data_IF_955107795165
#
_entry.id   IF_955107795165
#
_cell.length_a   1.000
_cell.length_b   1.000
_cell.length_c   1.000
_cell.angle_alpha   90.00
_cell.angle_beta   90.00
_cell.angle_gamma   90.00
#
_symmetry.space_group_name_H-M   'P 1'
#
loop_
_entity.id
_entity.type
_entity.pdbx_description
1 polymer ?
#
# COMPACT_ATOMS: atom_id res chain seq x y z
N UNK A 1 20.38 -4.68 7.48
CA UNK A 1 18.88 -3.68 7.69
C UNK A 1 18.09 -5.10 7.04
N UNK A 2 17.02 -5.00 7.74
CA UNK A 2 15.32 -6.27 7.38
C UNK A 2 14.24 -4.74 6.25
N UNK A 3 13.81 -5.55 5.60
CA UNK A 3 12.85 -4.87 4.84
C UNK A 3 11.69 -5.97 4.64
N UNK A 4 10.57 -5.28 5.32
CA UNK A 4 9.18 -5.81 5.18
C UNK A 4 8.64 -5.36 4.14
N UNK A 5 7.97 -6.11 2.87
CA UNK A 5 7.28 -5.55 1.76
C UNK A 5 5.72 -5.96 2.37
N UNK A 6 4.76 -5.54 2.22
CA UNK A 6 3.61 -5.82 1.91
C UNK A 6 3.33 -5.61 0.47
N UNK A 7 2.72 -7.16 0.37
CA UNK A 7 2.26 -7.08 -1.15
C UNK A 7 0.61 -7.37 -1.31
N UNK A 8 -0.09 -5.96 -1.82
CA UNK A 8 -1.37 -6.21 -1.83
C UNK A 8 -2.10 -6.42 -3.19
N UNK A 9 -2.75 -7.18 -3.86
CA UNK A 9 -3.84 -7.28 -4.96
C UNK A 9 -4.87 -6.87 -5.27
N UNK A 10 -5.48 -5.80 -5.51
CA UNK A 10 -6.73 -5.06 -5.54
C UNK A 10 -7.10 -5.03 -6.68
N UNK A 11 -8.65 -4.40 -6.67
CA UNK A 11 -9.15 -3.65 -7.66
C UNK A 11 -8.87 -2.26 -8.09
N UNK A 12 -8.49 -1.64 -9.05
CA UNK A 12 -7.94 -0.54 -9.27
C UNK A 12 -8.60 0.39 -8.70
N UNK A 13 -10.22 0.39 -8.34
CA UNK A 13 -11.41 1.32 -8.22
C UNK A 13 -10.90 1.14 -6.47
N UNK A 14 -10.24 0.33 -5.67
CA UNK A 14 -9.95 0.09 -4.51
C UNK A 14 -8.79 0.80 -4.01
N UNK A 15 -7.73 1.42 -4.71
CA UNK A 15 -6.85 1.91 -4.62
C UNK A 15 -6.34 3.32 -3.52
N UNK A 16 -7.32 3.97 -4.07
CA UNK A 16 -7.51 5.44 -3.17
C UNK A 16 -8.25 5.13 -1.94
N UNK A 17 -8.98 4.09 -1.57
CA UNK A 17 -9.42 4.19 -0.17
C UNK A 17 -8.55 3.12 0.59
N UNK A 18 -7.64 2.39 -0.18
CA UNK A 18 -6.84 1.57 0.41
C UNK A 18 -5.52 2.25 1.08
N UNK A 19 -5.16 3.29 0.33
CA UNK A 19 -4.20 4.48 0.31
C UNK A 19 -4.64 5.43 1.65
N UNK A 20 -5.93 6.01 1.41
CA UNK A 20 -6.98 6.73 3.01
C UNK A 20 -6.43 5.81 4.06
N UNK A 21 -6.89 4.45 3.91
CA UNK A 21 -6.90 3.72 5.44
C UNK A 21 -5.27 3.28 5.61
N UNK A 22 -4.47 2.95 5.06
CA UNK A 22 -2.94 3.28 4.77
C UNK A 22 -2.48 4.42 5.91
N UNK A 23 -2.59 5.41 5.47
CA UNK A 23 -2.24 7.18 6.10
C UNK A 23 -3.31 7.08 7.41
N UNK A 24 -4.24 6.60 7.54
CA UNK A 24 -5.22 7.04 8.36
C UNK A 24 -5.05 5.97 9.95
N UNK A 25 -4.68 5.17 9.36
CA UNK A 25 -5.11 3.79 10.49
C UNK A 25 -3.39 2.94 10.54
N UNK A 26 -3.05 2.67 9.20
CA UNK A 26 -1.67 1.87 9.86
C UNK A 26 -0.27 2.65 10.00
N UNK A 27 0.12 3.80 8.91
CA UNK A 27 0.81 5.00 9.39
C UNK A 27 1.51 5.18 10.73
N UNK A 28 0.19 5.44 11.56
CA UNK A 28 -0.15 6.21 12.64
C UNK A 28 0.39 4.97 14.00
N UNK A 29 -0.15 3.79 13.46
CA UNK A 29 0.34 2.70 14.35
C UNK A 29 2.31 1.96 14.06
N UNK A 30 2.59 1.91 13.09
CA UNK A 30 3.53 1.16 12.65
C UNK A 30 4.81 1.39 13.02
N UNK A 31 5.14 2.37 13.59
CA UNK A 31 6.08 2.90 14.83
C UNK A 31 6.28 1.94 15.83
N UNK A 32 5.02 1.85 16.49
CA UNK A 32 4.91 1.18 17.84
C UNK A 32 5.36 -0.59 17.49
N UNK A 33 5.21 -0.43 16.36
CA UNK A 33 6.38 -2.46 15.82
C UNK A 33 7.94 -2.14 15.70
N UNK A 34 8.31 -1.22 16.06
CA UNK A 34 9.87 -0.87 15.58
C UNK A 34 10.02 -0.76 13.98
N UNK A 35 8.89 -0.45 13.20
CA UNK A 35 8.51 -0.35 11.85
C UNK A 35 9.19 1.09 11.18
N UNK A 36 9.95 1.96 10.22
CA UNK A 36 9.47 2.91 9.41
C UNK A 36 9.18 2.27 8.27
N UNK A 37 8.10 3.49 7.28
CA UNK A 37 7.98 3.23 6.26
C UNK A 37 8.68 3.60 5.34
N UNK A 38 9.29 2.88 4.26
CA UNK A 38 10.77 3.32 3.67
C UNK A 38 9.91 3.70 1.85
N UNK A 39 8.78 3.29 1.95
CA UNK A 39 8.10 3.45 0.07
C UNK A 39 6.85 3.51 0.46
N UNK A 40 6.61 3.06 -1.13
CA UNK A 40 5.18 2.52 -1.20
C UNK A 40 5.07 2.89 -2.92
N UNK A 41 4.68 1.63 -3.60
CA UNK A 41 4.77 1.84 -5.19
C UNK A 41 3.25 0.71 -5.35
N UNK A 42 2.85 1.59 -7.07
CA UNK A 42 1.77 0.87 -7.26
C UNK A 42 1.90 0.55 -8.64
N UNK A 43 1.45 -0.61 -9.10
CA UNK A 43 1.41 -1.36 -10.45
C UNK A 43 0.23 -1.79 -11.32
N UNK A 44 -0.29 -1.34 -12.09
CA UNK A 44 0.03 -0.76 -13.31
C UNK A 44 -0.31 0.92 -12.58
N UNK A 45 1.06 1.76 -12.79
CA UNK A 45 0.39 3.21 -12.44
C UNK A 45 -0.53 4.02 -12.75
N UNK A 46 -1.34 3.25 -13.60
CA UNK A 46 -2.72 4.14 -13.57
C UNK A 46 -3.67 3.26 -13.69
N UNK A 47 -4.49 3.04 -13.04
CA UNK A 47 -6.00 2.58 -12.61
C UNK A 47 -5.96 2.18 -14.18
N UNK A 48 -6.18 0.23 -14.65
CA UNK A 48 -6.49 0.15 -15.75
C UNK A 48 -7.92 -0.84 -15.21
N UNK A 49 -8.89 -0.42 -15.91
CA UNK A 49 -10.30 -1.08 -15.96
C UNK A 49 -10.26 -2.68 -16.72
N UNK A 50 -10.75 -3.59 -15.41
CA UNK A 50 -10.71 -5.32 -15.32
C UNK A 50 -9.50 -5.74 -15.37
N UNK A 51 -8.11 -4.86 -14.90
CA UNK A 51 -6.89 -5.56 -14.66
C UNK A 51 -6.88 -4.95 -13.17
N UNK A 52 -6.51 -6.20 -12.38
CA UNK A 52 -6.29 -6.12 -11.14
C UNK A 52 -4.84 -4.72 -10.72
N UNK A 53 -5.05 -4.27 -9.75
CA UNK A 53 -3.35 -3.26 -9.63
C UNK A 53 -2.92 -3.69 -8.56
N UNK A 54 -1.70 -3.91 -8.14
CA UNK A 54 -0.19 -4.36 -6.84
C UNK A 54 0.01 -3.47 -6.35
N UNK A 55 -0.20 -2.83 -4.90
CA UNK A 55 0.73 -1.92 -4.24
C UNK A 55 1.48 -2.54 -3.40
N UNK A 56 2.49 -2.25 -2.89
CA UNK A 56 3.50 -2.31 -2.29
C UNK A 56 3.89 -1.11 -0.92
N UNK A 57 4.03 -2.10 -0.42
CA UNK A 57 4.40 -0.77 0.96
C UNK A 57 5.54 -1.07 1.84
#
# INVERSE_FOLDING_TARGET
MIQIVDEITLAPERIADVLALLRERYLPGHAARGLTAAGRWVSPPVAVPGHASTLWL
#
